data_IF_821898528174
#
_entry.id   IF_821898528174
#
_cell.length_a   1.000
_cell.length_b   1.000
_cell.length_c   1.000
_cell.angle_alpha   90.00
_cell.angle_beta   90.00
_cell.angle_gamma   90.00
#
_symmetry.space_group_name_H-M   'P 1'
#
loop_
_entity.id
_entity.type
_entity.pdbx_description
1 polymer ?
#
# COMPACT_ATOMS: atom_id res chain seq x y z
N UNK A 1 -0.57 7.08 -9.51
CA UNK A 1 -0.43 7.52 -8.66
C UNK A 1 1.48 6.99 -7.70
N UNK A 2 1.28 5.82 -7.83
CA UNK A 2 2.02 5.22 -7.20
C UNK A 2 3.92 5.86 -8.31
N UNK A 3 3.90 5.92 -9.65
CA UNK A 3 5.46 6.29 -10.64
C UNK A 3 5.19 7.57 -10.29
N UNK A 4 4.37 8.46 -9.71
CA UNK A 4 4.76 10.60 -9.43
C UNK A 4 5.46 10.09 -7.71
N UNK A 5 5.55 9.10 -7.40
CA UNK A 5 6.38 9.54 -5.90
C UNK A 5 7.87 9.20 -5.82
N UNK A 6 8.31 9.50 -5.20
CA UNK A 6 9.94 9.36 -5.20
C UNK A 6 10.38 8.35 -4.50
N UNK A 7 11.67 7.95 -4.39
CA UNK A 7 12.24 6.61 -3.90
C UNK A 7 11.85 6.06 -2.41
N UNK A 8 11.66 7.42 -1.67
CA UNK A 8 11.28 7.33 -0.14
C UNK A 8 10.06 6.98 -0.50
N UNK A 9 8.87 7.12 -0.83
CA UNK A 9 7.48 6.98 -0.70
C UNK A 9 7.35 5.47 -1.73
N UNK A 10 8.30 5.53 -2.05
CA UNK A 10 7.45 3.96 -3.51
C UNK A 10 8.40 2.96 -2.23
N UNK A 11 9.31 3.01 -1.27
CA UNK A 11 9.70 2.25 -0.24
C UNK A 11 8.88 2.32 1.18
N UNK A 12 8.47 3.50 1.31
CA UNK A 12 7.34 3.09 2.35
C UNK A 12 5.93 2.79 1.60
N UNK A 13 5.10 3.06 0.66
CA UNK A 13 4.20 2.03 -0.27
C UNK A 13 4.81 0.85 -0.11
N UNK A 14 5.70 -0.07 -0.52
CA UNK A 14 6.06 -1.33 -0.47
C UNK A 14 6.39 -2.01 0.68
N UNK A 15 7.09 -1.22 1.86
CA UNK A 15 6.42 -1.73 3.42
C UNK A 15 4.86 -1.41 4.12
N UNK A 16 4.20 -0.48 3.39
CA UNK A 16 2.77 -0.57 3.80
C UNK A 16 2.19 -1.81 3.23
N UNK A 17 2.51 -2.47 1.56
CA UNK A 17 1.32 -3.07 1.65
C UNK A 17 2.54 -4.47 1.75
N UNK A 18 3.32 -4.85 1.86
CA UNK A 18 4.32 -5.96 2.51
C UNK A 18 5.10 -6.19 3.58
N UNK A 19 5.06 -5.12 4.57
CA UNK A 19 5.45 -5.70 5.77
C UNK A 19 7.03 -4.98 5.59
N UNK A 20 7.59 -4.86 4.20
CA UNK A 20 8.84 -4.95 4.58
C UNK A 20 9.36 -3.58 3.31
N UNK A 21 10.61 -3.02 2.91
CA UNK A 21 10.98 -2.62 1.84
C UNK A 21 12.14 -3.22 1.25
N UNK A 22 12.07 -4.79 1.39
CA UNK A 22 13.24 -5.63 0.83
C UNK A 22 12.25 -5.85 0.14
N UNK A 23 12.74 -5.38 -1.36
CA UNK A 23 12.56 -6.70 -2.64
C UNK A 23 12.96 -8.27 -3.07
N UNK A 24 11.94 -8.86 -3.41
CA UNK A 24 12.40 -10.38 -3.69
C UNK A 24 13.80 -10.23 -4.45
N UNK A 25 14.66 -10.93 -4.46
CA UNK A 25 15.94 -11.39 -5.50
C UNK A 25 15.23 -12.12 -6.57
N UNK A 26 14.34 -13.03 -6.51
CA UNK A 26 13.67 -13.22 -7.56
C UNK A 26 12.75 -12.50 -8.35
N UNK A 27 12.93 -11.15 -7.48
CA UNK A 27 11.57 -10.46 -8.39
C UNK A 27 10.40 -10.65 -7.97
N UNK A 28 9.45 -9.59 -8.25
CA UNK A 28 8.14 -9.53 -7.59
C UNK A 28 7.02 -10.70 -7.84
N UNK A 29 7.28 -11.54 -8.93
CA UNK A 29 6.94 -12.77 -9.15
C UNK A 29 7.22 -13.76 -8.07
N UNK A 30 8.00 -13.77 -7.07
CA UNK A 30 8.51 -14.41 -5.68
C UNK A 30 7.72 -13.96 -4.85
N UNK A 31 7.22 -12.88 -4.30
CA UNK A 31 6.31 -12.21 -3.28
C UNK A 31 6.22 -13.17 -2.42
N UNK A 32 6.36 -13.71 -1.30
CA UNK A 32 5.81 -14.55 -0.30
C UNK A 32 5.22 -13.79 0.71
N UNK A 33 4.35 -14.50 0.89
CA UNK A 33 2.52 -13.88 2.40
C UNK A 33 3.04 -15.08 3.52
N UNK A 34 1.57 -15.28 3.95
CA UNK A 34 1.51 -16.02 5.30
C UNK A 34 1.52 -17.63 4.58
N UNK A 35 0.96 -18.06 3.60
CA UNK A 35 0.64 -19.13 3.05
C UNK A 35 1.50 -19.48 1.84
N UNK A 36 2.70 -19.00 1.53
CA UNK A 36 3.66 -19.29 0.37
C UNK A 36 3.45 -17.90 -0.27
N UNK A 37 3.89 -18.36 -1.80
CA UNK A 37 4.05 -17.48 -3.17
C UNK A 37 2.57 -16.93 -3.40
N UNK A 38 2.61 -15.40 -3.17
CA UNK A 38 1.70 -14.59 -3.15
C UNK A 38 1.40 -13.49 -3.21
N UNK A 39 1.89 -12.95 -4.79
CA UNK A 39 1.17 -11.67 -5.46
C UNK A 39 0.94 -10.77 -4.91
N UNK A 40 1.38 -9.40 -4.82
CA UNK A 40 0.49 -8.05 -5.08
C UNK A 40 -0.45 -8.15 -5.55
N UNK A 41 -1.68 -7.73 -4.93
CA UNK A 41 -3.20 -7.81 -5.49
C UNK A 41 -3.94 -6.49 -4.97
N UNK A 42 -4.78 -6.06 -5.30
CA UNK A 42 -5.66 -4.56 -5.27
C UNK A 42 -7.23 -5.48 -5.16
N UNK A 43 -7.47 -5.09 -3.88
CA UNK A 43 -8.77 -5.32 -3.69
C UNK A 43 -10.07 -3.90 -3.84
N UNK A 44 -11.24 -3.84 -4.27
CA UNK A 44 -11.78 -2.67 -3.98
C UNK A 44 -12.34 -2.67 -2.82
N UNK A 45 -12.62 -1.11 -2.55
CA UNK A 45 -12.96 -1.27 -0.75
C UNK A 45 -14.82 -0.78 -1.59
N UNK A 46 -15.70 -1.11 -1.17
CA UNK A 46 -17.05 -0.66 -1.69
C UNK A 46 -17.34 -0.01 -0.22
N UNK A 47 -16.57 0.43 0.33
CA UNK A 47 -16.83 1.12 1.75
C UNK A 47 -17.43 2.57 1.24
N UNK A 48 -17.09 3.82 2.65
CA UNK A 48 -17.01 5.13 1.93
C UNK A 48 -15.88 5.54 1.94
N UNK A 49 -15.84 6.24 0.19
CA UNK A 49 -14.50 7.05 -0.27
C UNK A 49 -13.66 8.01 0.91
N UNK A 50 -14.35 8.03 1.61
CA UNK A 50 -13.17 9.09 2.61
C UNK A 50 -12.10 8.44 3.72
N UNK A 51 -12.20 7.20 3.56
CA UNK A 51 -11.39 6.04 3.98
C UNK A 51 -10.08 6.39 3.30
N UNK A 52 -8.94 5.87 4.11
CA UNK A 52 -7.49 5.78 3.69
C UNK A 52 -7.47 4.37 3.07
N UNK A 53 -6.97 4.25 2.20
CA UNK A 53 -6.64 2.73 2.02
C UNK A 53 -6.09 1.99 2.75
N UNK A 54 -6.23 0.71 3.05
CA UNK A 54 -5.70 -0.09 4.05
C UNK A 54 -4.88 -1.65 3.40
N UNK A 55 -3.98 -1.81 4.19
CA UNK A 55 -3.35 -3.32 3.66
C UNK A 55 -3.35 -4.42 4.88
N UNK A 56 -3.03 -5.26 4.21
CA UNK A 56 -3.14 -6.81 4.66
C UNK A 56 -2.06 -7.35 4.33
N UNK A 57 -0.53 -6.87 4.94
CA UNK A 57 0.71 -7.36 4.82
C UNK A 57 1.28 -8.92 4.43
N UNK A 58 0.71 -9.46 5.62
CA UNK A 58 0.32 -11.27 5.24
C UNK A 58 -0.03 -11.60 3.75
N UNK A 59 -0.62 -10.63 3.11
CA UNK A 59 -1.35 -11.10 2.18
C UNK A 59 -0.83 -10.20 1.13
N UNK A 60 -0.06 -9.85 1.12
CA UNK A 60 0.21 -8.45 0.14
C UNK A 60 -0.81 -7.85 -0.42
N UNK A 61 -1.90 -7.55 0.20
CA UNK A 61 -3.21 -6.82 -0.14
C UNK A 61 -3.26 -5.54 0.14
N UNK A 62 -3.22 -4.64 -0.55
CA UNK A 62 -4.42 -3.26 -0.44
C UNK A 62 -5.86 -3.47 -0.90
N UNK A 63 -6.53 -3.02 -0.05
CA UNK A 63 -7.76 -2.28 0.21
C UNK A 63 -7.93 -0.91 -0.40
N UNK A 64 -8.26 -0.57 -1.34
CA UNK A 64 -8.20 0.64 -2.32
C UNK A 64 -9.86 1.16 -2.40
N UNK A 65 -10.48 1.76 -1.64
CA UNK A 65 -11.62 2.94 -1.95
C UNK A 65 -11.99 3.21 -3.45
N UNK A 66 -12.92 3.13 -3.98
CA UNK A 66 -13.31 3.59 -5.03
C UNK A 66 -13.53 5.02 -5.04
N UNK A 67 -12.07 5.86 -5.00
CA UNK A 67 -12.25 7.85 -5.60
C UNK A 67 -13.04 7.84 -6.07
N UNK A 68 -13.58 9.14 -6.30
CA UNK A 68 -13.80 9.36 -7.45
C UNK A 68 -13.06 10.74 -8.30
N UNK A 69 -12.15 10.41 -8.10
CA UNK A 69 -10.85 11.26 -8.77
C UNK A 69 -9.34 10.63 -8.67
N UNK A 70 -8.22 10.67 -9.54
CA UNK A 70 -7.10 10.58 -9.35
C UNK A 70 -6.70 11.34 -8.69
N UNK A 71 -6.54 12.53 -8.49
CA UNK A 71 -6.14 13.59 -7.34
C UNK A 71 -5.86 12.90 -5.95
N UNK A 72 -7.61 12.55 -5.35
CA UNK A 72 -8.23 12.12 -4.29
C UNK A 72 -7.49 11.01 -4.04
N UNK A 73 -7.27 9.83 -5.00
CA UNK A 73 -6.56 8.87 -4.48
C UNK A 73 -5.01 9.29 -4.58
N UNK A 74 -4.46 9.61 -5.23
CA UNK A 74 -3.01 9.90 -5.03
C UNK A 74 -2.83 10.68 -3.88
N UNK A 75 -3.56 11.43 -3.05
CA UNK A 75 -3.60 11.99 -1.58
C UNK A 75 -3.89 11.34 -0.98
N UNK A 76 -4.84 10.38 -1.11
CA UNK A 76 -5.28 9.78 0.31
C UNK A 76 -3.98 7.69 0.28
N UNK A 77 -3.78 7.87 -1.22
CA UNK A 77 -2.62 6.82 -0.84
C UNK A 77 -1.02 7.43 -0.26
N UNK A 78 -0.81 8.88 -0.57
CA UNK A 78 -0.02 9.06 0.04
C UNK A 78 0.20 9.40 1.52
N UNK A 79 -1.12 9.99 1.90
CA UNK A 79 -1.47 9.94 3.56
C UNK A 79 -1.05 8.39 4.03
N UNK A 80 -1.80 7.42 3.26
CA UNK A 80 -1.67 5.76 4.04
C UNK A 80 -0.28 5.17 4.34
N UNK A 81 0.72 5.81 3.29
CA UNK A 81 2.14 4.82 3.23
C UNK A 81 2.79 6.36 3.92
N UNK A 82 2.80 7.28 4.18
CA UNK A 82 3.12 8.13 5.37
C UNK A 82 2.75 7.93 6.45
N UNK A 83 1.51 7.88 7.17
CA UNK A 83 0.92 7.33 8.64
C UNK A 83 1.32 6.33 8.92
N UNK A 84 1.08 5.30 8.05
CA UNK A 84 2.05 3.61 8.95
C UNK A 84 3.17 3.94 9.29
N UNK A 85 3.94 4.65 8.57
CA UNK A 85 5.25 4.40 9.17
C UNK A 85 5.24 4.89 10.86
N UNK A 86 4.53 5.94 11.05
CA UNK A 86 4.45 6.61 12.13
C UNK A 86 3.25 7.03 13.46
N UNK A 87 2.24 5.85 12.61
CA UNK A 87 0.80 5.65 13.48
C UNK A 87 0.23 7.46 13.97
N UNK A 88 -0.55 7.21 13.94
CA UNK A 88 -1.48 8.92 14.12
C UNK A 88 -1.20 9.42 15.60
N UNK A 89 0.32 9.71 15.74
CA UNK A 89 0.12 10.25 17.02
C UNK A 89 2.22 10.55 16.80
N UNK A 90 2.42 11.80 16.00
CA UNK A 90 3.60 12.72 16.03
C UNK A 90 2.93 14.37 16.61
N UNK A 91 2.19 14.20 18.10
CA UNK A 91 2.65 16.01 18.45
C UNK A 91 3.78 16.24 18.91
#
# INVERSE_FOLDING_TARGET
ALRSFDQADRAKFLQFVTGTSKVPLQGFAALEGMNGIQKFQIHRDDRSTDRLPSAHTCFNQLDLPAYESYEKLRHMLLLAIQECSEGFGLA
#
